data_IF_765891680751
#
_entry.id   IF_765891680751
#
_cell.length_a   1.000
_cell.length_b   1.000
_cell.length_c   1.000
_cell.angle_alpha   90.00
_cell.angle_beta   90.00
_cell.angle_gamma   90.00
#
_symmetry.space_group_name_H-M   'P 1'
#
loop_
_entity.id
_entity.type
_entity.pdbx_description
1 polymer ?
#
# COMPACT_ATOMS: atom_id res chain seq x y z
N UNK A 1 9.08 9.79 0.82
CA UNK A 1 8.89 9.47 -0.40
C UNK A 1 7.00 9.12 -0.22
N UNK A 2 6.82 7.44 -0.33
CA UNK A 2 5.74 6.62 0.18
C UNK A 2 4.38 7.47 0.63
N UNK A 3 4.76 8.16 1.55
CA UNK A 3 3.48 9.17 2.37
C UNK A 3 3.54 10.34 1.74
N UNK A 4 3.91 10.95 0.87
CA UNK A 4 3.87 12.32 -0.10
C UNK A 4 3.21 11.81 -1.57
N UNK A 5 3.66 10.53 -1.97
CA UNK A 5 3.33 9.88 -2.52
C UNK A 5 1.87 9.67 -2.80
N UNK A 6 1.17 8.82 -1.71
CA UNK A 6 0.25 8.76 -1.36
C UNK A 6 -0.83 9.74 -0.89
N UNK A 7 -0.45 11.40 -0.47
CA UNK A 7 -1.33 12.40 -0.61
C UNK A 7 -1.08 13.15 -1.59
N UNK A 8 -0.12 12.93 -2.84
CA UNK A 8 -0.11 13.80 -3.69
C UNK A 8 -0.97 12.66 -4.84
N UNK A 9 -0.80 10.89 -5.10
CA UNK A 9 -1.99 10.24 -5.98
C UNK A 9 -3.30 10.11 -5.14
N UNK A 10 -3.17 10.86 -4.20
CA UNK A 10 -4.98 10.82 -3.66
C UNK A 10 -5.24 12.08 -3.77
N UNK A 11 -4.32 13.61 -3.95
CA UNK A 11 -5.03 14.89 -3.76
C UNK A 11 -5.40 15.12 -4.83
N UNK A 12 -4.21 15.33 -6.13
CA UNK A 12 -4.33 16.34 -7.31
C UNK A 12 -4.00 15.24 -8.35
N UNK A 13 -3.81 14.01 -8.84
CA UNK A 13 -3.12 13.46 -10.09
C UNK A 13 -4.38 12.29 -10.63
N UNK A 14 -5.27 12.85 -11.65
CA UNK A 14 -6.29 12.17 -12.33
C UNK A 14 -5.47 11.35 -13.29
N UNK A 15 -6.22 10.62 -13.84
CA UNK A 15 -5.85 9.88 -15.13
C UNK A 15 -4.57 10.20 -15.83
N UNK A 16 -3.91 10.94 -16.27
CA UNK A 16 -2.87 11.41 -16.83
C UNK A 16 -1.90 11.65 -15.84
N UNK A 17 -1.83 11.64 -14.53
CA UNK A 17 -0.69 11.10 -13.59
C UNK A 17 -0.55 9.68 -13.47
N UNK A 18 -1.53 8.74 -13.97
CA UNK A 18 -1.38 7.76 -13.91
C UNK A 18 -0.97 6.85 -15.13
N UNK A 19 -1.21 7.24 -16.76
CA UNK A 19 -0.94 6.83 -17.38
C UNK A 19 -0.18 7.77 -18.91
N UNK A 20 0.29 8.82 -18.21
CA UNK A 20 1.38 9.56 -18.71
C UNK A 20 0.42 10.29 -20.20
N UNK A 21 1.16 10.41 -21.15
CA UNK A 21 0.94 11.36 -22.45
C UNK A 21 0.19 10.42 -23.22
N UNK A 22 0.28 8.84 -23.15
CA UNK A 22 -0.67 7.77 -23.79
C UNK A 22 -2.11 7.76 -23.32
N UNK A 23 -2.87 9.15 -22.41
CA UNK A 23 -4.05 8.96 -22.71
C UNK A 23 -4.72 10.36 -23.56
N UNK A 24 -3.47 11.56 -23.99
CA UNK A 24 -3.71 12.93 -24.23
C UNK A 24 -4.68 12.63 -25.68
N UNK A 25 -4.37 11.53 -26.84
CA UNK A 25 -5.00 11.57 -27.73
C UNK A 25 -6.56 11.02 -27.70
N UNK A 26 -6.50 10.16 -26.76
CA UNK A 26 -8.10 9.94 -26.28
C UNK A 26 -8.62 11.28 -25.74
N UNK A 27 -8.26 12.05 -24.74
CA UNK A 27 -8.02 13.10 -24.00
C UNK A 27 -9.03 13.96 -24.99
N UNK A 28 -7.96 14.62 -25.74
CA UNK A 28 -7.85 15.78 -26.91
C UNK A 28 -9.09 14.80 -28.20
N UNK A 29 -9.50 13.85 -28.62
CA UNK A 29 -10.57 13.05 -29.11
C UNK A 29 -11.67 13.40 -28.14
N UNK A 30 -11.84 13.51 -27.48
CA UNK A 30 -13.13 13.55 -26.92
C UNK A 30 -13.45 14.64 -25.94
N UNK A 31 -12.48 15.70 -26.09
CA UNK A 31 -12.84 17.48 -26.27
C UNK A 31 -13.31 17.74 -27.69
N UNK A 32 -12.61 17.09 -28.91
CA UNK A 32 -13.06 17.53 -30.03
C UNK A 32 -14.67 17.03 -30.44
N UNK A 33 -14.58 15.98 -30.24
CA UNK A 33 -15.81 14.75 -30.86
C UNK A 33 -17.70 14.89 -29.90
N UNK A 34 -16.75 15.84 -28.43
CA UNK A 34 -18.14 15.35 -27.74
C UNK A 34 -18.32 16.99 -27.16
N UNK A 35 -19.22 18.02 -27.72
CA UNK A 35 -19.83 19.44 -27.29
C UNK A 35 -20.03 19.43 -26.03
N UNK A 36 -20.90 18.34 -25.24
CA UNK A 36 -20.88 18.66 -23.61
C UNK A 36 -19.72 18.57 -22.70
N UNK A 37 -18.73 17.63 -23.42
CA UNK A 37 -17.27 17.59 -22.64
C UNK A 37 -16.57 18.57 -22.92
N UNK A 38 -16.58 19.29 -24.34
CA UNK A 38 -16.12 20.55 -24.53
C UNK A 38 -16.26 21.83 -24.01
N UNK A 39 -17.82 21.97 -23.72
CA UNK A 39 -18.51 22.94 -23.03
C UNK A 39 -17.86 23.02 -21.53
N UNK A 40 -18.27 21.84 -20.99
CA UNK A 40 -17.65 21.56 -19.37
C UNK A 40 -16.40 21.54 -19.11
N UNK A 41 -15.35 21.47 -19.95
CA UNK A 41 -13.73 21.47 -19.77
C UNK A 41 -13.16 23.04 -20.21
N UNK A 42 -14.15 23.87 -21.15
CA UNK A 42 -13.53 25.03 -21.29
C UNK A 42 -14.37 26.55 -20.44
N UNK A 43 -14.73 25.63 -19.56
CA UNK A 43 -15.96 26.30 -18.14
C UNK A 43 -14.92 25.98 -16.99
N UNK A 44 -14.10 24.96 -16.90
CA UNK A 44 -13.22 24.62 -16.11
C UNK A 44 -11.88 25.58 -16.51
N UNK A 45 -11.46 25.48 -17.40
CA UNK A 45 -10.25 26.39 -18.07
C UNK A 45 -10.52 27.79 -17.57
N UNK A 46 -11.64 28.65 -17.82
CA UNK A 46 -11.91 29.83 -17.29
C UNK A 46 -11.87 30.12 -15.94
N UNK A 47 -12.43 28.95 -15.43
CA UNK A 47 -12.36 29.13 -13.39
C UNK A 47 -11.50 29.17 -13.30
N UNK A 48 -10.45 27.88 -13.67
CA UNK A 48 -9.40 27.54 -12.70
C UNK A 48 -7.86 28.18 -13.26
N UNK A 49 -8.00 27.87 -14.66
CA UNK A 49 -7.01 28.21 -15.57
C UNK A 49 -6.04 27.23 -15.96
N UNK A 50 -7.40 25.58 -15.95
CA UNK A 50 -6.37 24.62 -16.34
C UNK A 50 -5.91 24.31 -17.09
N UNK A 51 -5.28 23.46 -17.49
CA UNK A 51 -4.82 22.91 -18.97
C UNK A 51 -5.97 22.17 -19.70
N UNK A 52 -6.39 22.39 -20.87
CA UNK A 52 -7.45 21.91 -21.74
C UNK A 52 -7.80 20.64 -21.20
N UNK A 53 -6.62 19.41 -21.33
CA UNK A 53 -6.67 17.94 -21.38
C UNK A 53 -7.06 17.37 -19.78
N UNK A 54 -6.58 18.73 -18.82
CA UNK A 54 -6.47 18.21 -17.41
C UNK A 54 -7.90 18.79 -17.16
N UNK A 55 -8.55 19.49 -17.81
CA UNK A 55 -10.02 19.82 -17.33
C UNK A 55 -10.91 18.67 -18.34
N UNK A 56 -10.65 18.28 -19.42
CA UNK A 56 -11.43 17.10 -19.78
C UNK A 56 -11.15 16.32 -18.57
N UNK A 57 -10.25 15.89 -17.98
CA UNK A 57 -10.06 14.51 -17.05
C UNK A 57 -11.20 14.95 -16.01
N UNK A 58 -11.27 16.50 -14.95
CA UNK A 58 -12.21 16.82 -14.12
C UNK A 58 -13.35 16.57 -14.85
N UNK A 59 -14.15 16.79 -16.06
CA UNK A 59 -15.44 16.53 -16.33
C UNK A 59 -15.58 15.16 -16.26
N UNK A 60 -14.42 14.47 -17.11
CA UNK A 60 -14.48 12.85 -16.71
C UNK A 60 -14.89 12.26 -15.48
N UNK A 61 -14.40 12.89 -14.32
CA UNK A 61 -14.28 12.36 -13.25
C UNK A 61 -15.73 13.17 -13.00
N UNK A 62 -16.24 14.45 -12.91
CA UNK A 62 -17.39 14.64 -12.92
C UNK A 62 -18.34 13.99 -12.95
N UNK A 63 -18.36 13.34 -14.11
CA UNK A 63 -19.29 12.47 -15.26
C UNK A 63 -19.40 11.13 -14.58
N UNK A 64 -18.49 10.49 -13.73
CA UNK A 64 -18.22 9.37 -12.92
C UNK A 64 -19.11 9.65 -11.91
N UNK A 65 -18.73 10.82 -10.96
CA UNK A 65 -19.25 10.49 -9.90
C UNK A 65 -20.94 10.82 -9.68
N UNK A 66 -21.07 11.75 -10.56
CA UNK A 66 -22.84 11.67 -11.03
C UNK A 66 -23.63 10.39 -12.00
N UNK A 67 -22.65 9.22 -12.01
CA UNK A 67 -23.09 8.08 -12.48
C UNK A 67 -23.71 8.51 -14.03
N UNK A 68 -23.32 9.53 -14.80
CA UNK A 68 -23.48 10.16 -16.06
C UNK A 68 -22.41 9.40 -17.15
N UNK A 69 -21.70 9.00 -16.80
CA UNK A 69 -20.20 8.57 -17.75
C UNK A 69 -20.88 7.57 -18.62
N UNK A 70 -21.11 6.05 -17.84
CA UNK A 70 -21.83 5.37 -18.63
C UNK A 70 -22.57 5.44 -19.24
N UNK A 71 -23.51 6.51 -19.36
CA UNK A 71 -24.86 7.11 -20.69
C UNK A 71 -23.79 7.56 -21.74
N UNK A 72 -22.60 8.13 -21.92
CA UNK A 72 -22.19 8.34 -22.78
C UNK A 72 -22.05 7.60 -23.80
N UNK A 73 -22.17 8.76 -25.02
CA UNK A 73 -21.58 7.89 -26.54
C UNK A 73 -20.49 7.17 -26.79
N UNK A 74 -19.54 7.88 -25.91
CA UNK A 74 -17.79 7.61 -26.31
C UNK A 74 -17.53 6.20 -25.20
N UNK A 75 -18.58 6.30 -24.28
CA UNK A 75 -18.22 5.17 -22.99
C UNK A 75 -17.33 3.93 -23.51
N UNK A 76 -17.69 3.21 -24.55
CA UNK A 76 -17.23 2.02 -24.96
C UNK A 76 -16.12 2.24 -25.48
N UNK A 77 -15.99 3.49 -26.13
CA UNK A 77 -14.18 3.44 -26.60
C UNK A 77 -13.18 3.86 -25.53
N UNK A 78 -13.62 4.64 -24.55
CA UNK A 78 -12.93 4.86 -23.38
C UNK A 78 -12.46 4.33 -22.41
N UNK A 79 -13.63 2.79 -22.27
CA UNK A 79 -12.84 1.16 -21.68
C UNK A 79 -12.14 0.84 -22.40
N UNK A 80 -12.26 0.42 -23.37
CA UNK A 80 -12.00 -0.02 -24.30
C UNK A 80 -10.10 0.66 -24.27
N UNK A 81 -9.48 1.88 -24.49
CA UNK A 81 -8.39 2.32 -24.46
C UNK A 81 -8.13 2.54 -22.79
N UNK A 82 -8.90 2.34 -21.88
CA UNK A 82 -8.53 2.06 -20.69
C UNK A 82 -8.12 0.89 -20.44
N UNK A 83 -8.57 -0.16 -21.08
CA UNK A 83 -8.34 -1.51 -20.43
C UNK A 83 -7.18 -2.05 -21.70
N UNK A 84 -7.08 -1.33 -22.83
CA UNK A 84 -5.59 -2.05 -23.15
C UNK A 84 -4.72 -1.42 -22.74
N UNK A 85 -4.61 0.11 -22.41
CA UNK A 85 -3.70 0.67 -21.18
C UNK A 85 -3.29 -0.61 -20.42
N UNK A 86 -4.61 -0.59 -19.73
CA UNK A 86 -4.01 -1.31 -18.24
C UNK A 86 -3.54 -2.75 -18.94
N UNK A 87 -3.96 -3.66 -19.72
CA UNK A 87 -3.33 -4.75 -19.94
C UNK A 87 -2.23 -5.06 -20.66
N UNK A 88 -1.93 -3.74 -21.35
CA UNK A 88 -0.42 -3.72 -21.98
C UNK A 88 0.47 -3.44 -20.82
N UNK A 89 0.01 -2.64 -19.61
CA UNK A 89 0.91 -2.37 -18.56
C UNK A 89 1.09 -4.12 -17.57
N UNK A 90 0.53 -4.89 -18.15
CA UNK A 90 0.29 -6.33 -17.21
C UNK A 90 -0.90 -6.21 -16.38
N UNK A 91 -1.59 -5.19 -15.99
CA UNK A 91 -2.67 -4.88 -15.10
C UNK A 91 -3.58 -5.87 -14.81
N UNK A 92 -4.05 -6.78 -15.56
CA UNK A 92 -4.88 -8.08 -15.96
C UNK A 92 -4.78 -8.93 -17.05
N UNK A 93 -5.53 -9.87 -16.94
CA UNK A 93 -6.67 -10.87 -17.69
C UNK A 93 -7.87 -10.48 -17.65
N UNK A 94 -8.35 -9.95 -16.61
CA UNK A 94 -9.79 -8.95 -16.36
C UNK A 94 -10.76 -7.86 -16.06
N UNK A 95 -11.14 -7.32 -16.25
CA UNK A 95 -11.34 -5.81 -15.31
C UNK A 95 -13.08 -5.59 -15.66
N UNK A 96 -13.96 -4.98 -14.50
CA UNK A 96 -15.11 -4.76 -14.79
C UNK A 96 -15.16 -2.92 -15.99
N UNK A 97 -17.12 -3.15 -16.10
CA UNK A 97 -16.97 -1.54 -16.44
C UNK A 97 -16.91 -0.43 -15.48
N UNK A 98 -17.26 -0.95 -14.10
CA UNK A 98 -17.32 -0.85 -12.78
C UNK A 98 -16.08 -0.15 -12.16
N UNK A 99 -14.82 -1.04 -12.40
CA UNK A 99 -13.79 -0.56 -12.11
C UNK A 99 -13.28 0.07 -12.80
N UNK A 100 -13.88 1.02 -13.57
CA UNK A 100 -12.71 1.97 -14.67
C UNK A 100 -13.84 3.01 -14.49
N UNK A 101 -14.66 2.85 -13.99
CA UNK A 101 -15.72 3.83 -13.17
C UNK A 101 -14.87 4.36 -12.23
N UNK A 102 -14.71 3.93 -11.24
CA UNK A 102 -14.13 3.79 -9.89
C UNK A 102 -12.91 4.58 -10.60
N UNK A 103 -11.95 3.76 -11.15
CA UNK A 103 -10.81 4.60 -11.48
C UNK A 103 -11.09 6.28 -12.00
N UNK A 104 -11.92 6.47 -12.72
CA UNK A 104 -12.18 7.77 -13.10
C UNK A 104 -12.49 8.64 -12.60
N UNK A 105 -13.71 8.63 -11.44
CA UNK A 105 -14.01 8.97 -10.21
C UNK A 105 -13.09 9.50 -8.56
N UNK A 106 -11.76 8.67 -9.27
CA UNK A 106 -10.77 8.99 -8.00
C UNK A 106 -10.41 10.10 -7.79
N UNK A 107 -10.06 11.05 -9.28
CA UNK A 107 -9.31 11.98 -9.17
C UNK A 107 -10.16 12.97 -8.11
N UNK A 108 -10.90 13.39 -7.90
CA UNK A 108 -12.12 14.10 -7.91
C UNK A 108 -12.26 14.59 -6.16
N UNK A 109 -12.58 13.47 -5.41
CA UNK A 109 -12.81 12.98 -4.52
C UNK A 109 -12.04 13.30 -3.04
N UNK A 110 -10.89 12.95 -3.18
CA UNK A 110 -10.04 13.40 -2.06
C UNK A 110 -9.58 15.00 -1.67
N UNK A 111 -10.15 15.79 -2.69
CA UNK A 111 -10.23 17.39 -2.47
C UNK A 111 -11.11 17.53 -1.58
N UNK A 112 -12.50 17.17 -1.41
CA UNK A 112 -13.60 17.18 -0.61
C UNK A 112 -14.08 17.11 0.17
N UNK A 113 -12.93 15.91 0.84
CA UNK A 113 -13.51 15.02 1.61
C UNK A 113 -12.12 15.19 2.82
N UNK A 114 -11.17 15.96 2.56
CA UNK A 114 -10.22 16.11 3.62
C UNK A 114 -11.13 16.08 4.86
N UNK A 115 -10.75 15.34 6.25
CA UNK A 115 -10.95 15.82 7.13
C UNK A 115 -10.35 17.00 7.64
N UNK A 116 -10.92 17.73 7.44
CA UNK A 116 -10.83 19.59 8.41
C UNK A 116 -10.48 18.82 9.76
N UNK A 117 -9.57 19.47 10.25
CA UNK A 117 -9.11 18.85 11.73
C UNK A 117 -10.01 20.23 12.55
N UNK A 118 -11.19 19.33 13.34
CA UNK A 118 -11.67 20.12 14.22
C UNK A 118 -13.16 20.08 13.75
N UNK A 119 -14.01 19.91 14.83
CA UNK A 119 -15.54 20.00 15.12
C UNK A 119 -16.84 19.34 14.22
N UNK A 120 -16.93 18.45 15.05
CA UNK A 120 -17.76 17.44 14.55
C UNK A 120 -19.88 18.58 15.12
N UNK A 121 -19.94 18.84 14.23
CA UNK A 121 -21.11 19.39 14.75
C UNK A 121 -22.69 19.12 13.68
N UNK A 122 -23.25 17.74 14.10
CA UNK A 122 -24.15 17.18 13.34
C UNK A 122 -24.99 18.11 12.93
N UNK A 123 -25.64 18.18 11.77
CA UNK A 123 -27.15 18.33 11.23
C UNK A 123 -27.37 17.74 10.13
N UNK A 124 -28.63 16.66 9.99
CA UNK A 124 -28.78 16.11 8.80
C UNK A 124 -29.75 17.73 8.06
N UNK A 125 -29.66 17.85 6.65
CA UNK A 125 -31.25 17.37 5.79
C UNK A 125 -30.81 17.51 4.27
N UNK A 126 -31.16 16.95 3.56
CA UNK A 126 -31.32 16.60 2.38
C UNK A 126 -31.10 14.80 1.72
N UNK A 127 -31.45 14.30 2.38
CA UNK A 127 -31.87 13.07 1.30
C UNK A 127 -31.28 12.91 -0.24
N UNK A 128 -30.16 12.53 -0.62
CA UNK A 128 -29.44 11.71 -1.93
C UNK A 128 -30.25 9.93 -2.16
N UNK A 129 -30.94 9.91 -3.21
CA UNK A 129 -31.42 8.72 -3.67
C UNK A 129 -30.14 7.57 -3.80
N UNK A 130 -30.78 6.62 -2.81
CA UNK A 130 -29.92 5.14 -2.82
C UNK A 130 -29.59 4.79 -4.38
N UNK A 131 -28.37 4.33 -4.78
CA UNK A 131 -27.76 4.05 -5.95
C UNK A 131 -26.73 2.93 -5.65
N UNK A 132 -26.79 2.24 -5.24
CA UNK A 132 -25.43 0.49 -5.64
C UNK A 132 -24.51 1.53 -5.28
N UNK A 133 -24.44 0.96 -3.52
CA UNK A 133 -22.80 1.10 -2.94
C UNK A 133 -22.12 0.03 -3.82
N UNK A 134 -21.04 0.37 -4.39
CA UNK A 134 -19.67 -0.58 -4.21
C UNK A 134 -18.27 -0.01 -4.91
N UNK A 135 -18.15 1.08 -5.36
CA UNK A 135 -17.17 1.54 -5.75
C UNK A 135 -16.79 2.50 -4.72
N UNK A 136 -16.64 2.26 -3.81
CA UNK A 136 -15.56 3.29 -2.79
C UNK A 136 -14.77 4.02 -2.82
N UNK A 137 -13.76 4.95 -2.10
CA UNK A 137 -12.31 5.43 -2.20
C UNK A 137 -11.32 4.22 -2.08
N UNK A 138 -11.64 3.09 -1.43
CA UNK A 138 -10.93 1.70 -1.66
C UNK A 138 -10.51 1.14 -3.08
N UNK A 139 -11.26 1.16 -3.80
CA UNK A 139 -11.63 0.51 -4.98
C UNK A 139 -10.52 1.10 -5.73
N UNK A 140 -10.33 2.60 -5.53
CA UNK A 140 -9.84 3.58 -6.21
C UNK A 140 -8.43 3.49 -5.76
N UNK A 141 -7.98 3.97 -4.40
CA UNK A 141 -6.68 3.88 -3.79
C UNK A 141 -5.64 2.24 -4.48
N UNK A 142 -6.56 1.41 -3.97
CA UNK A 142 -5.95 -0.55 -4.75
C UNK A 142 -5.55 -0.04 -5.92
N UNK A 143 -6.35 0.65 -6.44
CA UNK A 143 -5.82 0.57 -8.27
C UNK A 143 -4.79 1.40 -8.66
N UNK A 144 -4.46 2.72 -8.38
CA UNK A 144 -3.38 3.40 -8.55
C UNK A 144 -1.96 2.58 -7.59
N UNK A 145 -2.52 2.07 -6.60
CA UNK A 145 -1.38 1.36 -5.53
C UNK A 145 -0.87 0.16 -6.45
N UNK A 146 -1.87 -0.38 -7.03
CA UNK A 146 -1.75 -1.45 -8.06
C UNK A 146 -0.78 -1.22 -9.25
N UNK A 147 -0.90 -0.12 -9.81
CA UNK A 147 -0.38 0.51 -10.81
C UNK A 147 1.32 1.19 -10.20
N UNK A 148 1.68 1.58 -9.52
CA UNK A 148 3.12 1.78 -8.84
C UNK A 148 3.66 0.79 -8.37
N UNK A 149 3.14 -0.19 -7.54
CA UNK A 149 3.73 -1.39 -7.91
C UNK A 149 4.57 -2.52 -8.98
N UNK A 150 3.88 -1.93 -9.73
CA UNK A 150 4.86 -2.70 -11.01
C UNK A 150 6.13 -2.03 -11.49
N UNK A 151 6.01 -1.24 -11.27
CA UNK A 151 7.70 -0.71 -10.93
C UNK A 151 8.56 -1.39 -10.21
N UNK A 152 9.43 -2.79 -10.14
CA UNK A 152 10.15 -3.18 -9.73
C UNK A 152 11.32 -2.62 -8.94
N UNK A 153 11.21 -1.62 -9.14
CA UNK A 153 12.39 -0.15 -8.58
C UNK A 153 11.75 -0.04 -7.17
N UNK A 154 10.25 0.10 -7.27
CA UNK A 154 9.92 0.85 -5.78
C UNK A 154 10.05 -0.56 -4.39
N UNK A 155 10.33 -1.44 -4.97
CA UNK A 155 10.55 -2.33 -4.09
C UNK A 155 12.17 -2.98 -3.73
N UNK A 156 12.19 -3.07 -2.08
CA UNK A 156 13.72 -3.33 -1.67
C UNK A 156 14.37 -4.80 -2.39
N UNK A 157 13.39 -5.83 -2.59
CA UNK A 157 13.61 -6.83 -2.69
C UNK A 157 13.05 -7.49 -3.96
N UNK A 158 13.91 -8.27 -5.36
CA UNK A 158 12.75 -8.36 -5.99
C UNK A 158 11.14 -9.06 -6.60
N UNK A 159 10.41 -9.14 -7.03
CA UNK A 159 9.81 -10.42 -7.01
C UNK A 159 9.90 -12.09 -7.53
N UNK A 160 10.34 -12.91 -6.80
CA UNK A 160 10.30 -13.76 -7.25
C UNK A 160 9.92 -14.72 -8.09
N UNK A 161 10.16 -15.71 -9.29
CA UNK A 161 9.44 -16.50 -10.38
C UNK A 161 9.27 -17.93 -9.91
N UNK A 162 9.93 -18.21 -8.85
CA UNK A 162 10.20 -19.76 -8.10
C UNK A 162 8.51 -20.08 -7.49
N UNK A 163 8.57 -20.86 -7.35
CA UNK A 163 6.93 -21.64 -5.90
C UNK A 163 8.36 -22.41 -4.98
N UNK A 164 8.89 -22.25 -5.63
CA UNK A 164 10.16 -23.23 -4.12
C UNK A 164 10.94 -22.29 -3.13
N UNK A 165 10.53 -22.52 -1.62
CA UNK A 165 11.08 -21.44 -1.04
C UNK A 165 12.53 -21.72 -1.24
N UNK A 166 13.32 -22.28 -0.92
CA UNK A 166 14.73 -22.43 -1.22
C UNK A 166 15.07 -21.59 -2.54
N UNK A 167 14.64 -21.73 -3.87
CA UNK A 167 14.59 -20.49 -4.77
C UNK A 167 14.36 -19.73 -4.40
N UNK A 168 12.88 -19.58 -3.88
CA UNK A 168 12.67 -18.05 -3.48
C UNK A 168 13.42 -17.16 -3.23
N UNK A 169 13.93 -17.85 -1.89
CA UNK A 169 14.80 -17.30 -0.67
C UNK A 169 16.28 -16.99 -1.73
N UNK A 170 17.01 -17.48 -2.20
CA UNK A 170 17.95 -17.14 -2.98
C UNK A 170 17.71 -16.45 -4.41
N UNK A 171 16.61 -15.83 -4.93
CA UNK A 171 16.53 -14.76 -5.87
C UNK A 171 16.00 -13.51 -4.65
N UNK A 172 15.66 -13.41 -3.73
CA UNK A 172 15.81 -12.37 -2.61
C UNK A 172 17.08 -11.59 -2.25
N UNK A 173 18.23 -13.02 -1.76
CA UNK A 173 19.32 -12.65 -1.48
C UNK A 173 20.34 -14.04 -1.57
N UNK A 174 21.09 -14.07 -2.33
CA UNK A 174 22.02 -15.45 -2.68
C UNK A 174 22.66 -16.11 -1.05
N UNK A 175 22.62 -14.84 -0.20
CA UNK A 175 23.14 -15.02 1.04
C UNK A 175 22.21 -15.70 2.01
N UNK A 176 21.02 -16.22 1.85
CA UNK A 176 20.15 -16.83 2.38
C UNK A 176 19.87 -18.36 1.87
N UNK A 177 19.87 -19.18 2.90
CA UNK A 177 19.61 -20.96 2.64
C UNK A 177 18.42 -21.23 3.62
N UNK A 178 17.72 -22.14 2.99
CA UNK A 178 16.85 -22.91 3.20
C UNK A 178 16.42 -24.37 3.16
N UNK A 179 16.58 -24.89 4.34
CA UNK A 179 16.35 -26.61 4.35
C UNK A 179 15.46 -26.89 5.18
N UNK A 180 14.72 -27.98 4.76
CA UNK A 180 13.54 -28.59 5.87
C UNK A 180 14.23 -29.64 6.92
N UNK A 181 13.71 -28.96 8.17
CA UNK A 181 14.43 -28.93 9.55
C UNK A 181 12.73 -29.63 10.56
N UNK A 182 12.10 -30.67 9.69
CA UNK A 182 10.75 -31.13 10.70
C UNK A 182 11.11 -31.79 11.89
N UNK A 183 12.52 -31.90 12.46
CA UNK A 183 12.85 -32.05 13.92
C UNK A 183 12.94 -30.69 15.22
N UNK A 184 12.61 -29.80 14.28
CA UNK A 184 12.57 -28.24 15.51
C UNK A 184 11.50 -28.14 16.16
N UNK A 185 10.53 -29.07 15.54
CA UNK A 185 8.96 -29.30 16.27
C UNK A 185 9.03 -30.97 16.69
N UNK A 186 8.48 -31.19 17.70
CA UNK A 186 8.10 -32.43 18.42
C UNK A 186 7.07 -32.97 17.91
N UNK A 187 6.85 -34.25 18.02
CA UNK A 187 6.08 -34.97 17.30
C UNK A 187 4.27 -34.41 17.89
N UNK A 188 4.29 -34.72 19.32
CA UNK A 188 2.66 -33.79 19.74
C UNK A 188 3.05 -32.27 19.02
N UNK A 189 3.63 -31.10 19.04
CA UNK A 189 3.57 -30.00 18.74
C UNK A 189 3.05 -30.18 17.41
N UNK A 190 3.71 -31.00 16.30
CA UNK A 190 3.43 -31.00 15.02
C UNK A 190 2.04 -31.46 14.80
N UNK A 191 1.51 -32.87 15.53
CA UNK A 191 0.04 -33.49 15.56
C UNK A 191 -1.07 -32.30 16.25
N UNK A 192 -0.49 -31.17 17.32
CA UNK A 192 -1.65 -30.36 18.57
C UNK A 192 -1.77 -29.33 16.63
N UNK A 193 -0.38 -28.29 16.39
CA UNK A 193 -0.72 -27.43 15.41
C UNK A 193 -0.98 -27.77 14.14
N UNK A 194 -1.25 -29.40 13.90
CA UNK A 194 -1.40 -29.74 12.33
C UNK A 194 -0.59 -29.63 11.46
N UNK A 195 1.09 -29.48 11.59
CA UNK A 195 2.10 -28.65 11.02
C UNK A 195 2.61 -30.05 9.80
N UNK A 196 2.33 -29.79 8.85
CA UNK A 196 2.73 -30.32 7.78
C UNK A 196 4.01 -30.26 7.20
N UNK A 197 4.87 -29.04 7.36
CA UNK A 197 6.73 -28.67 6.68
C UNK A 197 7.02 -27.93 7.58
N UNK A 198 8.15 -27.84 8.41
CA UNK A 198 9.00 -27.01 8.80
C UNK A 198 10.02 -26.61 8.34
N UNK A 199 10.95 -25.86 7.57
CA UNK A 199 11.88 -25.08 7.13
C UNK A 199 12.61 -24.82 8.11
N UNK A 200 13.79 -24.62 8.02
CA UNK A 200 15.01 -23.38 8.65
C UNK A 200 15.57 -22.14 7.63
N UNK A 201 15.22 -21.29 7.95
CA UNK A 201 15.94 -20.84 7.00
C UNK A 201 17.18 -19.84 7.97
N UNK A 202 18.54 -20.07 7.19
CA UNK A 202 19.72 -19.47 7.79
C UNK A 202 19.78 -18.00 7.07
N UNK A 203 19.60 -16.98 7.79
CA UNK A 203 20.09 -15.92 7.47
C UNK A 203 21.47 -15.41 7.19
N UNK A 204 21.59 -13.98 6.33
CA UNK A 204 23.69 -14.03 5.97
C UNK A 204 23.96 -13.51 7.01
N UNK A 205 23.57 -13.55 8.27
CA UNK A 205 24.15 -13.28 9.18
C UNK A 205 24.26 -14.63 10.70
N UNK A 206 24.15 -15.60 10.25
CA UNK A 206 24.20 -17.05 10.02
C UNK A 206 22.77 -17.23 11.74
N UNK A 207 22.21 -15.98 11.93
CA UNK A 207 20.63 -16.25 12.60
C UNK A 207 19.63 -17.60 11.85
N UNK A 208 19.04 -17.80 12.92
CA UNK A 208 18.12 -18.71 12.28
C UNK A 208 16.62 -18.33 12.37
N UNK A 209 15.85 -19.09 11.39
CA UNK A 209 14.33 -18.53 11.68
C UNK A 209 13.78 -20.13 11.44
N UNK A 210 12.57 -20.27 11.63
CA UNK A 210 11.56 -21.19 10.97
C UNK A 210 10.73 -20.53 10.24
N UNK A 211 10.12 -21.57 9.23
CA UNK A 211 8.94 -20.94 8.67
C UNK A 211 8.22 -22.36 8.65
N UNK A 212 6.99 -22.44 9.19
CA UNK A 212 5.94 -23.56 9.30
C UNK A 212 4.99 -23.65 8.77
N UNK A 213 4.82 -24.61 7.93
CA UNK A 213 3.06 -24.92 7.03
C UNK A 213 2.19 -25.72 7.91
N UNK A 214 0.99 -25.55 7.55
CA UNK A 214 -0.20 -26.43 8.34
C UNK A 214 -0.60 -27.03 7.29
N UNK A 215 -1.65 -28.37 7.64
CA UNK A 215 -2.05 -29.07 6.95
C UNK A 215 -3.52 -28.29 6.12
N UNK A 216 -3.83 -27.22 6.49
CA UNK A 216 -4.93 -26.29 5.77
C UNK A 216 -4.01 -25.41 5.14
N UNK A 217 -2.97 -25.33 4.75
CA UNK A 217 -2.25 -24.15 4.32
C UNK A 217 -1.63 -22.65 5.10
N UNK A 218 -1.82 -22.52 5.94
CA UNK A 218 -1.28 -21.43 6.95
C UNK A 218 0.12 -21.29 6.56
N UNK A 219 0.52 -20.39 6.78
CA UNK A 219 2.29 -20.60 6.90
C UNK A 219 2.73 -19.40 7.45
N UNK A 220 3.45 -19.56 8.73
CA UNK A 220 4.10 -18.46 9.61
C UNK A 220 5.32 -18.82 9.99
N UNK A 221 5.72 -18.07 10.61
CA UNK A 221 7.41 -17.37 11.01
C UNK A 221 7.43 -17.71 12.05
N UNK A 222 8.71 -18.01 12.68
CA UNK A 222 8.79 -18.51 14.04
C UNK A 222 10.61 -17.55 13.92
N UNK A 223 10.61 -15.94 14.30
CA UNK A 223 11.53 -15.09 13.81
C UNK A 223 12.48 -14.68 15.62
N UNK A 224 11.85 -15.41 16.66
CA UNK A 224 12.34 -15.16 17.82
C UNK A 224 13.69 -15.29 17.83
N UNK A 225 14.76 -16.09 17.09
CA UNK A 225 15.73 -16.32 17.61
C UNK A 225 16.64 -14.76 17.04
N UNK A 226 16.06 -14.15 15.94
CA UNK A 226 16.52 -13.45 15.01
C UNK A 226 17.15 -11.67 15.69
N UNK A 227 17.92 -11.28 15.71
CA UNK A 227 18.43 -9.82 16.20
C UNK A 227 18.00 -8.74 15.45
N UNK A 228 17.06 -7.92 16.05
CA UNK A 228 16.36 -6.60 15.55
C UNK A 228 17.08 -5.93 14.87
N UNK A 229 16.83 -5.53 13.49
CA UNK A 229 17.62 -4.50 13.09
C UNK A 229 18.71 -5.16 12.20
N UNK A 230 19.15 -6.12 12.61
CA UNK A 230 20.59 -7.17 11.96
C UNK A 230 20.62 -7.98 11.20
N UNK A 231 19.35 -9.09 11.33
CA UNK A 231 19.37 -10.18 10.79
C UNK A 231 18.81 -10.23 9.29
N UNK A 232 18.20 -9.17 8.91
CA UNK A 232 17.60 -8.55 7.97
C UNK A 232 16.09 -9.38 7.95
N UNK A 233 15.48 -9.93 8.88
CA UNK A 233 13.81 -10.02 8.88
C UNK A 233 13.10 -9.59 7.96
N UNK A 234 12.99 -8.16 6.97
CA UNK A 234 12.35 -8.08 6.23
C UNK A 234 12.63 -9.03 4.64
N UNK A 235 13.61 -9.64 4.35
CA UNK A 235 13.71 -10.28 3.69
C UNK A 235 13.11 -12.22 3.43
N UNK A 236 13.45 -12.15 5.17
CA UNK A 236 12.37 -13.67 5.53
C UNK A 236 11.08 -13.20 5.31
N UNK A 237 10.21 -12.11 5.87
CA UNK A 237 9.01 -12.12 5.90
C UNK A 237 8.59 -11.94 3.85
N UNK A 238 9.88 -11.19 3.24
CA UNK A 238 9.23 -11.28 1.85
C UNK A 238 9.42 -12.19 1.28
N UNK A 239 10.44 -13.50 1.57
CA UNK A 239 10.18 -14.32 1.05
C UNK A 239 9.16 -15.23 1.52
N UNK A 240 8.61 -15.44 2.59
CA UNK A 240 7.23 -16.41 2.69
C UNK A 240 6.47 -15.73 2.32
N UNK A 241 6.16 -14.58 2.50
CA UNK A 241 4.95 -14.21 1.68
C UNK A 241 4.96 -14.20 0.38
N UNK A 242 6.45 -14.14 -0.65
CA UNK A 242 5.93 -14.83 -1.84
C UNK A 242 5.62 -16.24 -2.03
N UNK A 243 6.22 -17.06 -1.56
CA UNK A 243 6.20 -18.23 -1.12
C UNK A 243 4.32 -18.76 -0.86
N UNK A 244 3.85 -17.83 -0.10
CA UNK A 244 2.08 -17.64 -0.24
C UNK A 244 1.37 -17.68 -0.84
N UNK A 245 1.99 -16.63 -1.75
CA UNK A 245 0.95 -16.49 -3.00
C UNK A 245 1.34 -17.03 -3.92
N UNK A 246 2.55 -17.90 -4.14
CA UNK A 246 2.65 -18.29 -5.09
C UNK A 246 2.16 -19.78 -5.22
N UNK A 247 2.18 -20.37 -4.31
CA UNK A 247 1.12 -21.54 -3.55
C UNK A 247 0.13 -21.56 -3.35
N UNK A 248 -0.61 -20.31 -3.40
CA UNK A 248 -2.41 -20.37 -2.57
C UNK A 248 -2.51 -20.77 -1.54
N UNK A 249 -0.52 -20.31 -0.23
CA UNK A 249 -1.22 -20.56 0.76
C UNK A 249 -1.49 -18.78 1.55
N UNK A 250 -1.79 -19.55 2.63
CA UNK A 250 -2.08 -17.94 3.44
C UNK A 250 -0.86 -17.32 4.71
N UNK A 251 -0.40 -16.68 4.76
CA UNK A 251 0.89 -16.05 5.61
C UNK A 251 0.36 -15.39 6.46
N UNK A 252 0.25 -15.87 7.87
CA UNK A 252 -0.86 -15.60 8.91
C UNK A 252 0.62 -14.66 9.92
N UNK A 253 -0.02 -14.32 11.21
CA UNK A 253 1.07 -13.42 11.73
C UNK A 253 1.55 -15.36 12.80
N UNK A 254 2.48 -14.47 13.66
CA UNK A 254 2.86 -15.73 14.76
C UNK A 254 1.71 -16.46 15.39
N UNK A 255 1.49 -17.56 15.45
CA UNK A 255 0.47 -17.51 16.45
C UNK A 255 0.33 -17.34 17.75
N UNK A 256 1.90 -17.69 18.57
CA UNK A 256 2.51 -17.57 19.43
C UNK A 256 2.46 -15.77 19.95
N UNK A 257 1.98 -15.00 18.41
CA UNK A 257 2.21 -13.94 19.08
C UNK A 257 3.10 -12.46 18.33
N UNK A 258 2.72 -11.45 18.84
CA UNK A 258 3.33 -10.13 18.18
C UNK A 258 4.10 -9.29 18.74
N UNK A 259 5.54 -9.04 18.84
CA UNK A 259 5.81 -7.99 19.72
C UNK A 259 5.47 -6.86 18.96
N UNK A 260 5.03 -5.70 19.95
CA UNK A 260 5.49 -4.47 19.57
C UNK A 260 5.46 -3.66 18.04
N UNK A 261 6.90 -3.97 18.14
CA UNK A 261 7.63 -3.77 16.93
C UNK A 261 7.22 -4.26 15.89
N UNK A 262 7.24 -5.64 16.07
CA UNK A 262 6.68 -6.64 15.45
C UNK A 262 5.19 -6.44 14.61
N UNK A 263 4.28 -5.46 15.36
CA UNK A 263 2.64 -5.14 14.87
C UNK A 263 3.13 -4.42 13.83
N UNK A 264 3.77 -3.26 13.73
CA UNK A 264 4.07 -2.27 12.97
C UNK A 264 4.69 -2.41 11.82
N UNK A 265 5.82 -2.99 12.10
CA UNK A 265 6.87 -3.82 10.90
C UNK A 265 5.89 -4.75 10.00
N UNK A 266 4.60 -5.75 10.32
CA UNK A 266 4.21 -6.65 9.37
C UNK A 266 3.00 -5.89 9.11
N UNK A 267 2.82 -4.77 9.08
CA UNK A 267 1.80 -4.07 8.20
C UNK A 267 2.35 -3.10 7.38
N UNK A 268 3.59 -2.91 7.70
CA UNK A 268 4.14 -2.54 6.15
C UNK A 268 4.82 -3.98 5.24
N UNK A 269 4.91 -4.85 5.89
CA UNK A 269 5.57 -5.92 4.95
C UNK A 269 4.16 -6.64 4.25
N UNK A 270 3.00 -6.65 5.03
CA UNK A 270 1.99 -7.09 4.17
C UNK A 270 1.59 -6.07 3.06
N UNK A 271 1.26 -4.46 3.30
CA UNK A 271 1.19 -3.66 2.59
C UNK A 271 2.20 -3.67 1.15
N UNK A 272 3.48 -4.11 1.55
CA UNK A 272 4.36 -4.15 0.19
C UNK A 272 4.31 -5.52 -0.34
N UNK A 273 3.90 -6.71 0.47
CA UNK A 273 3.82 -7.80 0.14
C UNK A 273 2.66 -7.61 -0.93
N UNK A 274 1.23 -7.50 -0.26
CA UNK A 274 -0.06 -7.20 -1.23
C UNK A 274 0.04 -6.32 -2.49
N UNK A 275 0.91 -4.98 -2.61
CA UNK A 275 1.53 -4.10 -3.10
C UNK A 275 1.99 -5.18 -4.70
N UNK A 276 2.95 -5.24 -4.18
CA UNK A 276 4.14 -6.50 -4.69
C UNK A 276 3.47 -7.50 -5.63
N UNK A 277 2.05 -8.23 -5.47
CA UNK A 277 1.67 -9.20 -5.74
C UNK A 277 0.15 -9.01 -6.21
N UNK A 278 -0.02 -7.86 -5.92
CA UNK A 278 -1.43 -7.06 -6.63
C UNK A 278 -2.80 -7.66 -5.89
N UNK A 279 -2.93 -8.48 -5.17
CA UNK A 279 -3.28 -9.32 -4.18
C UNK A 279 -3.68 -9.01 -2.73
N UNK A 280 -4.25 -9.90 -2.10
CA UNK A 280 -4.50 -10.12 -0.34
C UNK A 280 -5.13 -11.51 0.15
N UNK A 281 -4.89 -12.24 -0.87
CA UNK A 281 -5.97 -13.76 -0.67
C UNK A 281 -4.60 -14.40 0.45
N UNK A 282 -3.40 -14.22 0.40
CA UNK A 282 -2.32 -14.67 0.75
C UNK A 282 -1.58 -14.42 2.01
N UNK A 283 -2.27 -13.59 2.72
CA UNK A 283 -2.35 -12.57 3.45
C UNK A 283 -3.10 -12.73 4.65
N UNK A 284 -3.04 -12.92 6.13
CA UNK A 284 -4.12 -12.28 7.25
C UNK A 284 -3.43 -11.55 7.95
N UNK A 285 -3.74 -10.17 8.40
CA UNK A 285 -3.50 -9.85 9.66
C UNK A 285 -3.93 -10.66 10.90
N UNK A 286 -2.58 -10.19 12.36
CA UNK A 286 -2.59 -10.92 13.03
C UNK A 286 -3.49 -10.57 13.95
N UNK A 287 -4.26 -11.44 14.78
CA UNK A 287 -5.54 -11.24 16.29
C UNK A 287 -5.01 -9.63 16.29
N UNK A 288 -4.01 -9.56 16.91
CA UNK A 288 -3.38 -8.25 17.63
C UNK A 288 -3.68 -6.93 16.68
N UNK A 289 -3.46 -6.73 15.36
CA UNK A 289 -3.20 -5.74 14.50
C UNK A 289 -4.89 -5.85 14.00
N UNK A 290 -5.71 -6.90 13.93
CA UNK A 290 -7.51 -6.45 14.02
C UNK A 290 -8.15 -5.73 15.72
N UNK A 291 -7.34 -6.29 16.50
CA UNK A 291 -8.26 -5.94 17.99
C UNK A 291 -7.30 -5.74 19.61
N UNK A 292 -5.96 -4.67 18.66
CA UNK A 292 -4.97 -4.85 19.72
C UNK A 292 -5.57 -4.59 21.19
N UNK A 293 -6.26 -3.55 21.46
CA UNK A 293 -6.83 -3.43 22.82
C UNK A 293 -7.43 -4.76 23.72
N UNK A 294 -8.18 -5.58 22.18
CA UNK A 294 -8.50 -6.50 23.29
C UNK A 294 -7.29 -7.64 23.75
N UNK A 295 -6.69 -8.20 22.81
CA UNK A 295 -5.22 -8.49 22.96
C UNK A 295 -4.43 -8.00 24.25
N UNK A 296 -4.05 -7.33 24.19
CA UNK A 296 -2.80 -6.50 25.25
C UNK A 296 -3.35 -5.08 25.61
N UNK A 297 -4.36 -5.09 26.62
CA UNK A 297 -4.90 -3.65 27.11
C UNK A 297 -3.95 -2.94 27.68
N UNK A 298 -3.83 -1.62 27.63
CA UNK A 298 -3.22 -0.71 28.36
C UNK A 298 -1.19 -0.85 27.49
N UNK A 299 -1.42 -1.34 26.29
CA UNK A 299 -0.12 -1.73 25.78
C UNK A 299 0.05 -0.26 25.16
N UNK A 300 1.60 0.76 25.33
CA UNK A 300 1.07 1.90 24.35
C UNK A 300 1.34 1.98 23.64
N UNK A 301 1.56 1.11 22.95
CA UNK A 301 1.77 1.16 21.17
C UNK A 301 0.29 1.13 20.89
N UNK A 302 -0.98 0.97 21.52
CA UNK A 302 -2.25 0.53 20.83
C UNK A 302 -2.85 1.67 20.81
N UNK A 303 -2.66 2.75 21.17
CA UNK A 303 -2.98 4.22 20.60
C UNK A 303 -2.46 4.69 19.53
N UNK A 304 -0.89 4.54 19.20
CA UNK A 304 -0.53 4.51 17.86
C UNK A 304 -1.19 3.88 16.60
N UNK A 305 -2.00 2.42 16.95
CA UNK A 305 -2.26 0.90 15.96
C UNK A 305 -3.81 1.68 15.22
N UNK A 306 -3.88 1.73 14.20
CA UNK A 306 -5.00 1.37 13.68
C UNK A 306 -5.74 -0.07 13.29
N UNK A 307 -6.99 -0.13 14.07
CA UNK A 307 -7.02 -2.20 14.10
C UNK A 307 -7.49 -2.12 12.50
N UNK A 308 -7.06 -2.87 12.06
CA UNK A 308 -7.50 -3.74 10.40
C UNK A 308 -8.77 -4.29 10.53
N UNK A 309 -9.75 -3.85 9.91
CA UNK A 309 -10.96 -4.67 8.85
C UNK A 309 -11.01 -5.33 8.26
N UNK A 310 -10.64 -6.56 8.25
CA UNK A 310 -10.09 -7.59 7.06
C UNK A 310 -10.97 -8.03 6.39
N UNK A 311 -11.34 -8.18 5.28
CA UNK A 311 -12.21 -9.18 4.72
C UNK A 311 -11.36 -9.83 3.49
N UNK A 312 -11.69 -11.07 4.19
CA UNK A 312 -11.56 -12.35 3.32
C UNK A 312 -11.57 -12.05 1.90
N UNK A 313 -11.21 -12.07 0.94
CA UNK A 313 -11.11 -12.23 -0.45
C UNK A 313 -11.57 -10.92 -1.16
N UNK A 314 -11.66 -10.03 -0.36
CA UNK A 314 -11.79 -8.07 -0.57
C UNK A 314 -10.53 -7.12 -1.21
N UNK A 315 -9.81 -8.13 -2.00
CA UNK A 315 -8.58 -7.43 -2.33
C UNK A 315 -8.25 -5.70 -2.12
N UNK A 316 -9.15 -5.08 -2.70
CA UNK A 316 -9.21 -3.75 -2.80
C UNK A 316 -9.51 -3.12 -1.41
N UNK A 317 -10.40 -3.52 -0.51
CA UNK A 317 -10.47 -3.26 0.71
C UNK A 317 -9.37 -3.84 1.95
N UNK A 318 -9.30 -4.74 1.50
CA UNK A 318 -7.66 -4.51 2.23
C UNK A 318 -6.72 -4.30 1.90
N UNK A 319 -6.12 -3.87 0.96
CA UNK A 319 -5.11 -2.53 0.52
C UNK A 319 -5.55 -1.28 1.13
N UNK A 320 -6.54 -0.98 0.77
CA UNK A 320 -6.89 0.18 1.89
C UNK A 320 -6.88 0.18 3.32
N UNK A 321 -7.23 -0.66 3.74
CA UNK A 321 -6.89 -0.81 5.20
C UNK A 321 -5.58 -0.78 5.96
N UNK A 322 -4.96 -1.69 4.77
CA UNK A 322 -3.32 -1.38 5.04
C UNK A 322 -2.86 -0.11 4.99
N UNK A 323 -2.88 0.51 3.69
CA UNK A 323 -2.51 2.08 3.51
C UNK A 323 -3.14 2.49 4.39
N UNK A 324 -4.37 2.80 5.11
CA UNK A 324 -4.72 3.88 6.37
C UNK A 324 -3.78 3.44 7.44
N UNK A 325 -3.60 1.94 8.21
CA UNK A 325 -3.20 1.62 8.97
C UNK A 325 -2.01 2.18 8.87
N UNK A 326 -1.06 1.91 7.62
CA UNK A 326 0.15 2.19 7.58
C UNK A 326 0.44 4.06 7.76
N UNK A 327 -0.34 4.54 7.02
CA UNK A 327 -0.45 5.69 7.45
C UNK A 327 -0.42 6.38 8.39
N UNK A 328 -2.18 6.26 9.97
CA UNK A 328 -2.21 6.30 10.60
C UNK A 328 -1.27 6.25 11.77
N UNK A 329 -0.10 4.52 11.45
CA UNK A 329 0.32 4.06 12.43
C UNK A 329 1.89 5.26 12.56
N UNK A 330 2.18 6.05 10.95
CA UNK A 330 3.59 6.44 10.62
C UNK A 330 2.81 7.86 11.73
N UNK A 331 2.23 8.55 11.47
CA UNK A 331 1.36 10.02 12.16
C UNK A 331 1.54 9.87 13.52
N UNK A 332 0.77 8.68 14.08
CA UNK A 332 1.33 8.59 15.30
C UNK A 332 2.28 8.45 16.36
N UNK A 333 3.43 7.56 15.78
CA UNK A 333 4.52 7.23 15.80
C UNK A 333 5.68 8.47 15.94
N UNK A 334 5.27 8.95 14.93
CA UNK A 334 6.28 10.30 14.75
C UNK A 334 5.58 11.81 14.10
N UNK A 335 4.58 12.08 15.03
CA UNK A 335 4.19 13.25 14.95
C UNK A 335 4.46 14.01 14.68
N UNK A 336 6.00 14.70 14.83
CA UNK A 336 6.60 16.01 14.75
C UNK A 336 6.50 15.72 13.12
N UNK A 337 7.64 14.96 12.89
CA UNK A 337 7.79 14.39 11.06
C UNK A 337 6.73 14.68 10.39
N UNK A 338 5.33 13.58 10.79
CA UNK A 338 3.99 13.86 10.33
C UNK A 338 3.99 15.15 9.82
N UNK A 339 4.02 16.36 11.31
CA UNK A 339 3.74 17.71 10.58
C UNK A 339 4.17 18.27 9.51
N UNK A 340 5.44 18.14 9.55
CA UNK A 340 6.32 18.78 8.12
C UNK A 340 6.31 17.70 7.14
N UNK A 341 5.87 16.41 7.26
CA UNK A 341 5.54 16.38 5.99
C UNK A 341 4.24 16.26 4.98
N UNK A 342 3.10 16.84 6.17
CA UNK A 342 1.91 17.77 5.10
C UNK A 342 2.34 19.13 4.10
N UNK A 343 3.87 19.28 3.97
CA UNK A 343 4.78 20.67 3.55
C UNK A 343 5.07 20.10 2.10
N UNK A 344 5.18 18.80 2.31
CA UNK A 344 6.31 18.07 1.03
C UNK A 344 4.84 17.49 0.26
N UNK A 345 5.03 18.00 -1.01
CA UNK A 345 4.15 17.47 -1.83
C UNK A 345 5.19 17.15 -3.66
N UNK A 346 4.35 16.08 -4.02
CA UNK A 346 5.37 15.65 -5.26
C UNK A 346 4.68 16.55 -6.41
N UNK A 347 5.28 16.72 -7.16
CA UNK A 347 5.21 17.97 -9.03
C UNK A 347 5.04 16.81 -9.82
N UNK A 348 3.98 16.26 -10.60
CA UNK A 348 3.98 15.45 -11.37
C UNK A 348 4.67 16.03 -12.83
N UNK A 349 4.16 17.29 -12.71
CA UNK A 349 5.03 18.14 -14.59
C UNK A 349 6.54 18.35 -14.28
N UNK A 350 6.74 18.54 -12.81
CA UNK A 350 8.51 18.72 -12.86
C UNK A 350 8.96 17.33 -12.93
N UNK A 351 8.44 16.22 -12.30
CA UNK A 351 8.80 14.75 -11.45
C UNK A 351 9.44 14.80 -10.57
N UNK A 352 9.37 15.57 -9.42
CA UNK A 352 10.02 15.84 -8.31
C UNK A 352 9.29 16.14 -7.07
N UNK A 353 9.59 15.95 -6.24
CA UNK A 353 9.20 16.11 -4.53
C UNK A 353 9.66 18.04 -4.07
N UNK A 354 8.84 18.62 -3.94
CA UNK A 354 8.56 20.08 -3.23
C UNK A 354 7.74 19.92 -2.46
N UNK A 355 8.76 21.36 -1.54
CA UNK A 355 8.13 22.66 -0.38
C UNK A 355 7.93 23.45 -0.81
N UNK A 356 6.49 23.72 -1.00
CA UNK A 356 6.26 25.71 -0.94
C UNK A 356 6.78 25.66 -2.48
N UNK A 357 6.87 24.85 -3.53
CA UNK A 357 7.36 25.10 -4.77
C UNK A 357 8.49 24.56 -5.12
N UNK A 358 9.66 24.54 -3.92
CA UNK A 358 11.26 24.19 -3.83
C UNK A 358 11.14 22.97 -4.26
N UNK A 359 12.00 22.66 -4.76
CA UNK A 359 12.69 21.26 -4.92
C UNK A 359 13.07 20.77 -3.64
N UNK A 360 12.89 19.11 -3.41
CA UNK A 360 13.35 18.66 -1.76
C UNK A 360 14.34 17.37 -2.65
N UNK A 361 15.03 16.94 -2.07
CA UNK A 361 16.15 16.03 -2.62
C UNK A 361 15.93 14.68 -1.23
N UNK A 362 17.01 13.90 -1.85
CA UNK A 362 17.54 12.70 -0.43
C UNK A 362 17.85 13.11 0.22
N UNK A 363 18.79 14.36 0.32
CA UNK A 363 19.44 14.29 1.97
C UNK A 363 18.49 15.28 2.71
N UNK A 364 17.40 15.76 2.04
CA UNK A 364 16.02 16.27 2.87
C UNK A 364 15.14 15.05 3.45
N UNK A 365 14.94 13.82 2.99
CA UNK A 365 14.15 12.93 2.69
C UNK A 365 15.59 11.88 4.46
N UNK A 366 16.51 12.04 3.91
CA UNK A 366 17.42 11.19 4.94
C UNK A 366 17.20 11.95 6.79
N UNK A 367 17.26 13.50 6.53
CA UNK A 367 17.63 14.29 7.78
C UNK A 367 15.87 14.13 8.38
N UNK A 368 14.53 13.82 7.85
CA UNK A 368 13.38 13.74 7.67
C UNK A 368 13.32 11.83 8.80
N UNK A 369 14.04 11.52 8.19
CA UNK A 369 14.35 9.55 8.18
C UNK A 369 15.23 9.74 9.88
N UNK A 370 16.26 10.28 9.99
CA UNK A 370 17.03 10.60 11.23
C UNK A 370 15.88 11.14 12.44
N UNK A 371 15.30 12.38 12.21
CA UNK A 371 14.15 12.81 13.27
C UNK A 371 13.39 11.79 13.58
N UNK A 372 12.76 11.24 12.76
CA UNK A 372 12.02 10.46 12.90
C UNK A 372 12.20 9.30 13.77
N UNK A 373 13.71 8.50 13.70
CA UNK A 373 14.04 7.63 13.99
C UNK A 373 14.44 8.20 15.34
N UNK A 374 14.94 9.12 16.50
CA UNK A 374 14.87 10.21 17.15
C UNK A 374 13.58 10.29 17.83
N UNK A 375 12.59 10.62 17.28
CA UNK A 375 11.53 11.03 18.06
C UNK A 375 10.77 8.94 18.44
N UNK A 376 10.68 8.27 17.30
CA UNK A 376 10.70 6.73 17.88
C UNK A 376 10.79 6.40 19.09
N UNK A 377 12.30 6.43 19.51
CA UNK A 377 12.99 6.54 20.49
C UNK A 377 12.40 6.99 21.87
N UNK A 378 12.31 8.71 21.64
CA UNK A 378 11.88 9.45 22.93
C UNK A 378 10.31 8.97 23.15
N UNK A 379 9.34 8.37 21.96
CA UNK A 379 8.21 8.16 22.42
C UNK A 379 8.28 6.77 23.06
N UNK A 380 9.72 6.19 23.31
CA UNK A 380 9.51 4.92 23.95
C UNK A 380 9.39 3.55 22.80
N UNK A 381 9.99 3.44 21.62
CA UNK A 381 9.59 2.75 20.37
C UNK A 381 10.59 3.04 19.70
N UNK A 382 12.44 2.43 20.56
CA UNK A 382 13.79 2.42 20.06
C UNK A 382 13.60 0.93 19.20
N UNK A 383 12.64 0.02 18.98
CA UNK A 383 13.00 -1.34 18.33
C UNK A 383 12.09 -1.23 17.23
N UNK A 384 11.57 0.12 16.76
CA UNK A 384 11.23 0.32 15.41
C UNK A 384 12.31 1.43 14.77
N UNK A 385 13.65 1.61 15.34
CA UNK A 385 14.43 1.86 14.66
C UNK A 385 15.58 0.68 14.29
N UNK A 386 16.19 0.42 12.83
CA UNK A 386 17.17 0.20 12.66
C UNK A 386 18.48 0.53 12.50
N UNK A 387 19.87 -0.15 12.98
CA UNK A 387 20.82 0.73 13.50
C UNK A 387 21.53 0.11 12.17
N UNK A 388 21.98 0.77 11.03
CA UNK A 388 23.75 1.10 11.11
C UNK A 388 23.45 2.59 10.34
N UNK A 389 24.06 3.43 10.78
CA UNK A 389 24.40 5.17 10.21
C UNK A 389 24.84 4.61 8.65
N UNK A 390 24.63 5.09 7.64
CA UNK A 390 25.29 5.22 6.21
C UNK A 390 26.45 6.06 7.14
N UNK A 391 27.53 6.21 5.86
CA UNK A 391 28.75 6.80 6.15
C UNK A 391 29.13 7.93 6.23
N UNK A 392 27.86 8.78 6.70
CA UNK A 392 27.64 9.99 7.16
C UNK A 392 26.80 10.45 8.83
N UNK A 393 27.09 9.04 9.83
CA UNK A 393 26.72 8.91 10.97
C UNK A 393 25.08 9.22 11.44
N UNK A 394 24.14 9.64 10.85
CA UNK A 394 22.98 9.25 11.15
C UNK A 394 21.85 8.20 11.40
N UNK A 395 20.93 8.10 12.68
CA UNK A 395 19.93 6.84 12.32
C UNK A 395 18.75 6.65 12.07
N UNK A 396 18.82 5.73 11.19
CA UNK A 396 17.19 5.60 9.84
C UNK A 396 16.32 5.16 10.62
N UNK A 397 14.60 6.03 10.24
CA UNK A 397 13.66 4.91 10.76
C UNK A 397 13.02 4.68 9.71
N UNK A 398 12.80 3.07 9.86
CA UNK A 398 11.90 2.19 8.77
C UNK A 398 12.92 1.45 7.81
N UNK A 399 12.68 0.23 7.74
CA UNK A 399 13.48 -0.28 6.51
C UNK A 399 12.63 -1.75 6.42
#
# INVERSE_FOLDING_TARGET
ALHVLVHEVLGHAGLRGLFGKQLNPLLASLYREHANVREAADALVDRYGYDKLLAVEEVLADMALRASLTKQAFWPRLVAVIRNLLRRYGFVRQWTDNDIVALLGSARRYVTEAPTAGKDTGRTDGKPLATSRQDGPAQRMAMAWKLLAQADELFRFPRPQSFDLADIAAEIDPGLSVVVDQKAYSKAERDEQKIAQVWKMTMADRKEAWIIENQTGEVWIDASSLAKGLSGGGKLYAAVASYAAANGKVFIGDPAGLSEAALVRRTEQMLSSALKEGMTQHLMPHERQMAPDSYQPNAKINDAIRPITWVPGDDAHNLLELLKTSYHNVRQLVPDVAKELNHVSYSFEKGRFETDGEPVDDKYFQELAGRAALELQRHGFPGLVSGRASDSGQPQAWA
#
